data_IF_278197099333
#
_entry.id   IF_278197099333
#
_cell.length_a   1.000
_cell.length_b   1.000
_cell.length_c   1.000
_cell.angle_alpha   90.00
_cell.angle_beta   90.00
_cell.angle_gamma   90.00
#
_symmetry.space_group_name_H-M   'P 1'
#
loop_
_entity.id
_entity.type
_entity.pdbx_description
1 polymer ?
#
# COMPACT_ATOMS: atom_id res chain seq x y z
N UNK A 1 13.32 31.45 -16.27
CA UNK A 1 12.62 30.79 -15.78
C UNK A 1 11.26 30.92 -15.63
N UNK A 2 10.26 30.33 -16.56
CA UNK A 2 8.96 30.61 -16.41
C UNK A 2 8.30 30.09 -15.15
N UNK A 3 7.32 31.14 -15.08
CA UNK A 3 6.56 31.06 -13.38
C UNK A 3 5.97 30.18 -13.86
N UNK A 4 6.02 29.64 -12.39
CA UNK A 4 4.73 28.20 -12.44
C UNK A 4 4.23 28.78 -11.01
N UNK A 5 3.06 28.40 -10.84
CA UNK A 5 1.71 28.33 -10.09
C UNK A 5 1.11 27.20 -9.73
N UNK A 6 1.00 27.32 -8.29
CA UNK A 6 0.62 26.49 -6.88
C UNK A 6 -0.56 26.48 -6.70
N UNK A 7 -1.26 25.71 -7.58
CA UNK A 7 -2.91 25.15 -6.93
C UNK A 7 -2.77 23.86 -5.67
N UNK A 8 -3.36 23.98 -4.78
CA UNK A 8 -3.73 23.15 -3.80
C UNK A 8 -4.96 22.69 -3.14
N UNK A 9 -5.56 21.75 -2.58
CA UNK A 9 -6.54 21.76 -2.22
C UNK A 9 -6.79 20.34 -0.96
N UNK A 10 -7.28 20.36 -0.04
CA UNK A 10 -7.41 19.38 0.98
C UNK A 10 -8.81 19.13 1.18
N UNK A 11 -9.47 18.12 -0.13
CA UNK A 11 -9.17 17.74 -0.88
C UNK A 11 -9.17 19.20 -2.33
N UNK A 12 -9.02 19.17 -3.29
CA UNK A 12 -9.53 20.10 -4.36
C UNK A 12 -11.10 19.92 -4.39
N UNK A 13 -11.97 21.37 -4.73
CA UNK A 13 -13.45 20.99 -5.02
C UNK A 13 -13.78 21.94 -6.39
N UNK A 14 -14.85 21.68 -6.67
CA UNK A 14 -15.25 21.87 -7.77
C UNK A 14 -14.56 22.47 -8.79
N UNK A 15 -14.45 23.55 -9.78
CA UNK A 15 -13.58 23.87 -11.27
C UNK A 15 -12.41 23.17 -11.27
N UNK A 16 -11.62 23.48 -10.09
CA UNK A 16 -10.17 22.69 -9.80
C UNK A 16 -9.78 21.60 -9.40
N UNK A 17 -11.03 20.96 -8.97
CA UNK A 17 -11.10 18.97 -9.07
C UNK A 17 -11.17 18.39 -10.35
N UNK A 18 -12.46 19.93 -11.36
CA UNK A 18 -12.52 18.91 -12.62
C UNK A 18 -11.22 19.30 -13.39
N UNK A 19 -10.44 20.08 -13.28
CA UNK A 19 -9.20 20.43 -14.21
C UNK A 19 -8.27 19.44 -13.68
N UNK A 20 -8.02 19.06 -12.70
CA UNK A 20 -6.99 18.12 -12.26
C UNK A 20 -7.38 16.98 -12.88
N UNK A 21 -9.09 16.50 -12.86
CA UNK A 21 -9.48 14.79 -13.37
C UNK A 21 -9.34 14.96 -15.10
N UNK A 22 -9.32 16.15 -15.60
CA UNK A 22 -9.32 16.25 -17.09
C UNK A 22 -7.72 16.24 -17.17
N UNK A 23 -6.73 16.79 -16.57
CA UNK A 23 -5.51 16.60 -16.81
C UNK A 23 -4.93 14.85 -16.72
N UNK A 24 -5.28 14.72 -15.28
CA UNK A 24 -4.97 13.14 -14.96
C UNK A 24 -6.16 12.16 -15.83
N UNK A 25 -6.66 12.51 -16.58
CA UNK A 25 -7.45 11.26 -17.99
C UNK A 25 -6.55 12.16 -19.64
N UNK A 26 -5.77 12.75 -19.44
CA UNK A 26 -5.05 13.26 -20.52
C UNK A 26 -3.65 12.21 -20.62
N UNK A 27 -3.62 11.74 -19.34
CA UNK A 27 -2.15 11.41 -18.88
C UNK A 27 -2.88 9.70 -18.87
N UNK A 28 -3.73 9.29 -19.18
CA UNK A 28 -4.07 7.94 -18.86
C UNK A 28 -4.28 7.75 -17.34
N UNK A 29 -4.91 8.51 -16.74
CA UNK A 29 -5.05 8.50 -14.76
C UNK A 29 -6.28 8.74 -15.09
N UNK A 30 -6.99 7.59 -13.71
CA UNK A 30 -8.17 8.74 -13.35
C UNK A 30 -8.08 9.15 -11.40
N UNK A 31 -8.74 10.09 -11.25
CA UNK A 31 -8.44 10.50 -9.48
C UNK A 31 -9.37 9.44 -9.23
N UNK A 32 -8.41 9.33 -7.85
CA UNK A 32 -9.08 8.06 -6.97
C UNK A 32 -9.83 8.69 -5.96
N UNK A 33 -10.83 8.18 -5.51
CA UNK A 33 -11.57 7.96 -4.52
C UNK A 33 -10.98 8.29 -3.10
N UNK A 34 -11.42 9.19 -1.84
CA UNK A 34 -10.38 8.98 -0.85
C UNK A 34 -9.49 9.82 -0.82
N UNK A 35 -9.20 10.68 -1.63
CA UNK A 35 -7.98 11.31 -1.78
C UNK A 35 -8.34 12.52 -0.72
N UNK A 36 -6.91 13.24 -0.15
CA UNK A 36 -7.46 13.73 1.32
C UNK A 36 -6.60 15.17 0.76
N UNK A 37 -5.90 15.40 -0.22
CA UNK A 37 -4.31 16.31 -0.82
C UNK A 37 -4.59 16.42 -1.98
N UNK A 38 -4.59 17.14 -2.43
CA UNK A 38 -3.46 17.29 -4.35
C UNK A 38 -2.94 18.71 -4.51
N UNK A 39 -1.76 18.44 -4.84
CA UNK A 39 -1.02 19.78 -5.17
C UNK A 39 -0.76 19.73 -6.96
N UNK A 40 -1.15 20.62 -7.47
CA UNK A 40 -0.58 20.55 -8.95
C UNK A 40 0.09 21.91 -9.38
N UNK A 41 0.89 21.54 -10.32
CA UNK A 41 1.65 23.12 -10.85
C UNK A 41 1.17 23.29 -12.07
N UNK A 42 1.07 24.64 -12.43
CA UNK A 42 0.50 25.25 -13.20
C UNK A 42 1.67 26.27 -13.92
N UNK A 43 1.34 26.26 -15.40
CA UNK A 43 2.25 27.53 -16.64
C UNK A 43 1.58 28.78 -16.33
N UNK A 44 2.26 29.20 -17.29
CA UNK A 44 1.74 30.68 -17.12
C UNK A 44 0.74 30.83 -17.94
N UNK A 45 0.03 30.43 -18.49
CA UNK A 45 -1.55 29.76 -18.91
C UNK A 45 -2.64 29.32 -17.85
N UNK A 46 -2.37 29.29 -16.69
CA UNK A 46 -2.63 28.40 -16.11
C UNK A 46 -3.48 27.24 -16.57
N UNK A 47 -2.65 26.50 -16.63
CA UNK A 47 -2.43 24.93 -17.20
C UNK A 47 -2.31 24.23 -16.17
N UNK A 48 -2.75 23.51 -15.83
CA UNK A 48 -1.99 21.95 -15.13
C UNK A 48 -0.81 20.88 -16.06
N UNK A 49 0.54 21.56 -15.85
CA UNK A 49 1.46 20.72 -16.05
C UNK A 49 2.01 20.07 -15.30
N UNK A 50 1.78 19.73 -13.85
CA UNK A 50 2.19 18.75 -13.33
C UNK A 50 1.07 18.18 -11.97
N UNK A 51 0.90 17.17 -11.61
CA UNK A 51 0.15 16.96 -10.45
C UNK A 51 0.39 15.42 -9.64
N UNK A 52 -0.25 16.02 -8.18
CA UNK A 52 0.20 14.41 -6.93
C UNK A 52 -1.11 14.60 -5.98
N UNK A 53 -0.92 13.47 -5.52
CA UNK A 53 -2.16 13.26 -4.34
C UNK A 53 -1.70 12.51 -3.09
N UNK A 54 -2.67 12.54 -1.98
CA UNK A 54 -2.51 11.99 -1.32
C UNK A 54 -3.65 11.30 -0.89
N UNK A 55 -3.95 9.76 -0.19
CA UNK A 55 -4.63 9.14 0.57
C UNK A 55 -4.02 8.35 1.80
N UNK A 56 -4.03 9.16 2.60
CA UNK A 56 -3.62 8.33 4.21
C UNK A 56 -1.87 8.82 4.21
N UNK A 57 -1.05 7.64 3.89
CA UNK A 57 0.23 7.03 3.62
C UNK A 57 0.86 7.28 2.05
N UNK A 58 -0.24 6.68 1.86
CA UNK A 58 -0.08 6.84 0.12
C UNK A 58 -0.13 7.94 -1.21
N UNK A 59 1.20 8.01 -1.69
CA UNK A 59 1.17 9.12 -2.90
C UNK A 59 0.42 8.49 -3.94
N UNK A 60 -0.26 9.18 -4.42
CA UNK A 60 -1.03 8.99 -5.95
C UNK A 60 -1.60 10.19 -6.68
N UNK A 61 -1.83 9.48 -7.82
CA UNK A 61 -2.29 10.32 -9.25
C UNK A 61 -0.94 11.42 -9.65
N UNK A 62 0.17 10.77 -9.21
CA UNK A 62 1.34 11.72 -9.72
C UNK A 62 2.00 11.62 -11.40
N UNK A 63 1.38 12.11 -12.03
CA UNK A 63 1.40 13.25 -13.17
C UNK A 63 2.55 14.15 -13.20
N UNK A 64 2.86 14.57 -14.78
CA UNK A 64 3.82 15.35 -15.42
C UNK A 64 3.46 15.63 -17.11
N UNK A 65 3.06 16.24 -17.27
CA UNK A 65 2.78 16.77 -18.82
C UNK A 65 3.92 16.16 -19.51
N UNK A 66 3.98 15.71 -20.76
CA UNK A 66 5.04 15.07 -21.82
C UNK A 66 6.28 16.30 -22.13
N UNK A 67 5.20 17.64 -22.14
CA UNK A 67 6.46 18.79 -22.54
C UNK A 67 7.08 19.19 -21.47
N UNK A 68 6.59 18.72 -20.50
CA UNK A 68 7.37 19.23 -19.14
C UNK A 68 8.17 18.18 -18.55
N UNK A 69 7.99 17.48 -19.31
CA UNK A 69 9.27 16.54 -18.70
C UNK A 69 11.11 16.79 -18.39
N UNK A 70 11.35 16.55 -17.86
CA UNK A 70 13.21 16.63 -17.39
C UNK A 70 12.97 17.91 -16.54
N UNK A 71 12.04 18.87 -16.61
CA UNK A 71 11.69 20.09 -15.87
C UNK A 71 12.11 20.27 -14.07
N UNK A 72 12.31 18.45 -13.75
CA UNK A 72 12.54 18.40 -12.37
C UNK A 72 10.88 18.67 -11.64
N UNK A 73 10.04 18.69 -11.94
CA UNK A 73 8.77 18.67 -11.79
C UNK A 73 8.05 17.60 -10.56
N UNK A 74 8.89 16.39 -10.97
CA UNK A 74 8.40 15.20 -10.41
C UNK A 74 8.95 15.45 -8.72
N UNK A 75 9.97 16.16 -8.45
CA UNK A 75 10.60 16.28 -7.72
C UNK A 75 9.74 17.38 -6.69
N UNK A 76 9.56 18.46 -7.60
CA UNK A 76 8.76 19.38 -6.89
C UNK A 76 7.65 18.55 -6.14
N UNK A 77 6.50 17.76 -7.27
CA UNK A 77 5.24 17.46 -6.43
C UNK A 77 5.46 16.37 -5.61
N UNK A 78 6.73 15.86 -5.75
CA UNK A 78 6.78 14.82 -4.29
C UNK A 78 7.48 15.41 -3.37
N UNK A 79 8.17 16.49 -3.26
CA UNK A 79 8.40 17.22 -2.27
C UNK A 79 7.30 18.07 -1.09
N UNK A 80 5.99 18.29 -1.95
CA UNK A 80 5.11 19.30 -1.58
C UNK A 80 4.09 17.93 -0.94
N UNK A 81 4.09 16.82 -1.81
CA UNK A 81 3.53 15.71 -0.84
C UNK A 81 3.95 14.91 0.52
N UNK A 82 5.07 14.79 0.20
CA UNK A 82 5.93 14.91 1.45
C UNK A 82 5.79 15.83 2.68
N UNK A 83 5.55 16.84 2.81
CA UNK A 83 5.99 17.80 2.88
C UNK A 83 4.45 17.99 4.29
N UNK A 84 3.54 18.01 3.63
CA UNK A 84 2.19 17.35 3.70
C UNK A 84 2.02 16.32 4.69
N UNK A 85 2.56 15.20 4.13
CA UNK A 85 2.85 14.05 5.19
C UNK A 85 3.22 13.98 6.12
N UNK A 86 4.49 15.04 6.07
CA UNK A 86 5.17 15.04 7.27
C UNK A 86 4.53 15.73 8.27
N UNK A 87 3.60 16.59 8.31
CA UNK A 87 2.85 17.97 8.89
C UNK A 87 1.78 16.90 9.36
N UNK A 88 1.16 15.84 9.08
CA UNK A 88 0.11 14.91 9.40
C UNK A 88 1.25 13.95 10.85
N UNK A 89 2.09 13.77 10.59
CA UNK A 89 2.92 12.93 11.20
C UNK A 89 2.95 11.53 10.72
N UNK A 90 2.77 11.56 9.62
CA UNK A 90 3.27 10.34 8.52
C UNK A 90 4.21 10.21 7.81
N UNK A 91 5.56 9.44 8.06
CA UNK A 91 6.51 9.46 7.70
C UNK A 91 7.18 8.07 6.81
N UNK A 92 6.21 6.80 7.21
CA UNK A 92 6.14 6.28 6.06
C UNK A 92 5.54 5.60 4.76
N UNK A 93 5.78 6.37 3.51
CA UNK A 93 5.01 6.91 2.88
C UNK A 93 4.94 5.66 1.73
N UNK A 94 3.99 5.11 1.09
CA UNK A 94 3.99 4.47 0.15
C UNK A 94 3.17 4.66 -1.14
N UNK A 95 4.04 3.90 -2.15
CA UNK A 95 3.31 4.24 -3.46
C UNK A 95 2.73 2.58 -4.36
N UNK A 96 1.85 2.71 -5.10
CA UNK A 96 1.80 1.62 -5.77
C UNK A 96 1.20 2.64 -7.54
N UNK A 97 2.43 1.90 -8.27
CA UNK A 97 2.54 2.78 -9.92
C UNK A 97 2.66 1.64 -11.24
N UNK A 98 2.34 1.96 -12.02
CA UNK A 98 2.82 1.44 -13.66
C UNK A 98 4.49 1.05 -13.10
N UNK A 99 5.09 -0.15 -13.58
CA UNK A 99 6.55 -0.34 -13.75
C UNK A 99 7.57 0.24 -14.22
N UNK A 100 7.27 0.87 -15.28
CA UNK A 100 7.41 1.87 -16.40
C UNK A 100 8.56 3.00 -15.81
N UNK A 101 7.63 3.42 -14.28
CA UNK A 101 7.77 4.68 -13.48
C UNK A 101 9.29 4.59 -12.50
N UNK A 102 10.06 3.44 -12.41
CA UNK A 102 10.82 3.06 -11.72
C UNK A 102 12.10 3.70 -11.20
N UNK A 103 12.47 3.78 -12.25
CA UNK A 103 13.53 4.58 -12.23
C UNK A 103 13.79 6.27 -11.61
N UNK A 104 12.38 6.57 -12.40
CA UNK A 104 11.95 7.64 -11.75
C UNK A 104 11.53 8.16 -10.33
N UNK A 105 11.41 7.22 -9.82
CA UNK A 105 10.50 7.07 -8.19
C UNK A 105 12.27 6.57 -7.44
N UNK A 106 12.82 6.06 -7.79
CA UNK A 106 14.05 5.60 -7.47
C UNK A 106 14.85 6.46 -7.16
N UNK A 107 15.34 7.48 -7.90
CA UNK A 107 16.09 8.48 -8.07
C UNK A 107 15.25 9.60 -7.04
N UNK A 108 14.23 9.21 -7.07
CA UNK A 108 12.92 10.83 -5.94
C UNK A 108 13.35 9.95 -4.46
N UNK A 109 14.07 8.82 -3.93
CA UNK A 109 14.20 8.70 -2.90
C UNK A 109 13.33 7.53 -2.58
N UNK A 110 12.97 6.89 -3.52
CA UNK A 110 11.67 5.03 -3.08
C UNK A 110 12.55 4.40 -3.65
N UNK A 111 11.96 3.34 -2.71
CA UNK A 111 12.57 1.83 -3.27
C UNK A 111 11.79 0.32 -3.33
N UNK A 112 12.17 -0.10 -4.42
CA UNK A 112 10.56 -1.04 -4.39
C UNK A 112 10.75 -2.13 -3.38
N UNK A 113 9.66 -2.42 -3.45
CA UNK A 113 9.14 -3.56 -2.58
C UNK A 113 8.95 -4.96 -3.31
N UNK A 114 8.05 -4.47 -4.18
CA UNK A 114 7.89 -5.78 -5.35
C UNK A 114 7.54 -5.43 -6.80
N UNK A 115 7.71 -6.01 -8.08
CA UNK A 115 7.69 -5.71 -8.96
C UNK A 115 6.60 -6.46 -9.43
N UNK A 116 5.39 -6.59 -10.20
CA UNK A 116 4.55 -7.29 -10.81
C UNK A 116 4.68 -7.03 -12.52
N UNK A 117 4.26 -7.83 -13.51
CA UNK A 117 3.64 -6.93 -14.80
C UNK A 117 2.89 -5.88 -14.86
N UNK A 118 2.40 -5.49 -14.04
CA UNK A 118 1.18 -4.09 -13.75
C UNK A 118 1.04 -3.64 -12.74
N UNK A 119 1.74 -4.01 -11.60
CA UNK A 119 2.36 -2.94 -10.84
C UNK A 119 3.80 -3.11 -9.72
N UNK A 120 4.09 -1.72 -9.81
CA UNK A 120 5.09 -1.55 -9.17
C UNK A 120 4.86 -0.71 -7.53
N UNK A 121 5.12 -1.43 -6.47
CA UNK A 121 5.01 -1.54 -5.24
C UNK A 121 6.32 -0.92 -4.43
N UNK A 122 6.10 0.99 -4.36
CA UNK A 122 7.27 1.18 -3.34
C UNK A 122 7.28 1.43 -2.22
N UNK A 123 8.22 2.02 -1.24
CA UNK A 123 8.21 2.85 -0.35
C UNK A 123 9.42 3.96 -0.28
N UNK A 124 9.48 4.63 0.92
CA UNK A 124 10.64 5.75 0.80
C UNK A 124 11.25 4.95 1.78
N UNK A 125 11.45 4.22 2.92
CA UNK A 125 12.57 3.79 3.61
C UNK A 125 12.87 2.66 2.92
N UNK A 126 14.20 2.32 3.02
CA UNK A 126 15.28 1.77 2.46
C UNK A 126 15.15 0.54 3.42
N UNK A 127 15.06 0.38 4.63
CA UNK A 127 14.93 -0.87 5.45
C UNK A 127 13.25 -1.43 5.74
N UNK A 128 12.15 -0.58 5.23
CA UNK A 128 10.83 -0.99 6.01
C UNK A 128 10.55 -1.60 5.76
N UNK A 129 10.64 -2.57 4.52
CA UNK A 129 9.73 -4.00 4.64
C UNK A 129 11.06 -5.19 5.16
N UNK A 130 12.18 -5.20 5.08
CA UNK A 130 12.75 -5.62 6.16
C UNK A 130 13.04 -5.74 7.60
N UNK A 131 12.96 -3.91 8.04
CA UNK A 131 12.05 -4.28 9.49
C UNK A 131 10.62 -5.10 9.34
N UNK A 132 9.79 -4.71 8.97
CA UNK A 132 8.73 -5.19 8.97
C UNK A 132 8.74 -7.14 9.19
N UNK A 133 9.63 -7.90 8.36
CA UNK A 133 9.95 -8.70 8.63
C UNK A 133 10.50 -9.38 10.09
N UNK A 134 11.76 -8.64 10.19
CA UNK A 134 12.67 -8.29 11.50
C UNK A 134 11.26 -8.70 12.79
N UNK A 135 10.74 -8.16 12.47
CA UNK A 135 9.57 -7.96 13.78
C UNK A 135 8.58 -9.22 13.69
N UNK A 136 8.73 -9.63 12.43
CA UNK A 136 7.43 -11.07 12.32
C UNK A 136 8.53 -12.41 12.45
N UNK A 137 9.65 -12.38 12.58
CA UNK A 137 10.67 -13.37 12.94
C UNK A 137 10.37 -13.15 14.05
N UNK A 138 10.34 -11.81 14.93
CA UNK A 138 10.92 -11.89 16.67
C UNK A 138 9.50 -12.28 17.27
N UNK A 139 8.40 -11.70 16.75
CA UNK A 139 7.16 -12.40 17.00
C UNK A 139 7.11 -14.28 17.30
N UNK A 140 7.92 -14.65 16.35
CA UNK A 140 7.83 -15.91 15.81
C UNK A 140 8.79 -17.11 17.57
N UNK A 141 8.02 -17.63 17.64
CA UNK A 141 8.83 -18.49 18.33
C UNK A 141 10.22 -19.46 17.91
N UNK A 142 10.74 -19.79 18.15
CA UNK A 142 11.97 -20.11 17.80
C UNK A 142 12.28 -21.08 16.66
N UNK A 143 11.60 -22.36 17.48
CA UNK A 143 10.96 -23.43 16.81
C UNK A 143 10.20 -23.74 15.42
N UNK A 144 9.26 -22.25 15.62
CA UNK A 144 8.62 -22.29 14.42
C UNK A 144 9.64 -21.62 13.23
N UNK A 145 10.74 -20.86 13.12
CA UNK A 145 11.86 -20.56 12.27
C UNK A 145 12.61 -21.78 11.89
N UNK A 146 12.53 -23.19 12.29
CA UNK A 146 13.15 -24.28 12.16
C UNK A 146 12.37 -24.96 10.87
N UNK A 147 13.80 -25.53 10.08
CA UNK A 147 13.83 -26.32 9.04
C UNK A 147 12.86 -27.68 9.52
N UNK A 148 12.29 -28.33 8.69
CA UNK A 148 11.28 -29.24 8.98
C UNK A 148 10.42 -29.62 9.51
N UNK A 149 9.84 -28.49 9.67
CA UNK A 149 8.84 -28.06 10.47
C UNK A 149 7.08 -27.35 9.24
N UNK A 150 5.65 -27.95 9.29
CA UNK A 150 5.50 -27.53 8.46
C UNK A 150 4.62 -26.05 9.12
N UNK A 151 4.36 -25.31 7.99
CA UNK A 151 4.31 -23.76 8.78
C UNK A 151 3.45 -23.45 7.85
N UNK A 152 1.87 -22.97 8.01
CA UNK A 152 0.76 -22.05 7.54
C UNK A 152 0.85 -20.89 8.18
N UNK A 153 -0.04 -20.32 6.71
CA UNK A 153 -0.57 -18.99 7.24
C UNK A 153 -1.64 -18.75 6.71
N UNK A 154 -2.62 -17.94 7.44
CA UNK A 154 -4.19 -17.06 6.88
C UNK A 154 -3.68 -15.67 6.75
N UNK A 155 -4.15 -15.02 6.10
CA UNK A 155 -4.50 -13.63 5.99
C UNK A 155 -5.56 -13.15 5.90
N UNK A 156 -6.49 -12.47 7.02
CA UNK A 156 -7.54 -11.91 7.14
C UNK A 156 -7.99 -10.66 8.16
N UNK A 157 -8.97 -9.89 7.46
CA UNK A 157 -9.17 -9.18 7.80
C UNK A 157 -10.07 -8.81 9.43
N UNK A 158 -11.02 -9.68 9.30
CA UNK A 158 -11.53 -10.04 10.80
C UNK A 158 -12.19 -8.67 11.14
N UNK A 159 -13.56 -8.37 10.49
CA UNK A 159 -14.49 -7.23 10.42
C UNK A 159 -16.01 -7.40 10.99
N UNK A 160 -16.15 -8.55 12.54
CA UNK A 160 -15.37 -8.26 13.21
C UNK A 160 -14.84 -10.37 13.18
N UNK A 161 -14.10 -10.22 14.08
CA UNK A 161 -13.94 -12.25 14.04
C UNK A 161 -15.12 -12.77 14.61
N UNK A 162 -14.93 -14.11 14.13
CA UNK A 162 -16.10 -14.50 13.91
C UNK A 162 -15.97 -16.25 14.64
N UNK A 163 -16.84 -16.89 14.49
CA UNK A 163 -17.12 -18.58 15.10
C UNK A 163 -16.16 -19.12 12.94
N UNK A 164 -16.64 -18.72 12.01
CA UNK A 164 -15.98 -19.05 11.03
C UNK A 164 -14.64 -18.90 10.90
N UNK A 165 -13.96 -17.33 11.56
CA UNK A 165 -12.60 -17.70 11.27
C UNK A 165 -11.77 -18.26 12.31
N UNK A 166 -12.51 -18.55 13.82
CA UNK A 166 -12.09 -19.67 14.12
C UNK A 166 -12.20 -20.66 13.90
N UNK A 167 -12.73 -21.56 13.28
CA UNK A 167 -13.03 -22.82 12.74
C UNK A 167 -12.06 -23.21 11.35
N UNK A 168 -11.80 -21.95 10.51
CA UNK A 168 -10.89 -21.62 9.76
C UNK A 168 -9.29 -22.20 10.26
N UNK A 169 -8.98 -21.42 11.73
CA UNK A 169 -7.56 -21.01 11.86
C UNK A 169 -7.30 -22.95 12.54
N UNK A 170 -8.74 -23.47 13.52
CA UNK A 170 -8.87 -24.67 13.81
C UNK A 170 -8.38 -25.73 12.84
N UNK A 171 -8.74 -25.50 11.36
CA UNK A 171 -9.00 -26.65 10.43
C UNK A 171 -7.42 -26.34 9.73
N UNK A 172 -6.82 -25.22 9.79
CA UNK A 172 -5.88 -25.13 9.34
C UNK A 172 -4.53 -25.46 10.30
N UNK A 173 -4.51 -25.62 11.62
CA UNK A 173 -3.88 -25.90 12.94
C UNK A 173 -3.80 -27.97 13.09
N UNK A 174 -4.68 -28.36 12.23
CA UNK A 174 -4.76 -30.07 11.99
C UNK A 174 -3.42 -30.38 10.53
N UNK A 175 -3.18 -29.33 9.90
CA UNK A 175 -2.64 -29.55 8.60
C UNK A 175 -1.02 -28.57 8.70
N UNK A 176 -0.73 -28.10 9.91
CA UNK A 176 0.78 -27.98 10.61
C UNK A 176 1.02 -27.52 11.63
N UNK A 177 2.09 -27.73 11.62
CA UNK A 177 2.58 -27.40 13.18
C UNK A 177 2.77 -26.28 13.86
N UNK A 178 2.63 -24.91 13.25
CA UNK A 178 2.60 -23.34 13.28
C UNK A 178 1.48 -22.98 12.04
N UNK A 179 0.88 -21.96 12.80
CA UNK A 179 0.29 -21.28 11.53
C UNK A 179 0.24 -19.77 12.31
N UNK A 180 0.84 -18.91 11.23
CA UNK A 180 1.04 -17.64 11.16
C UNK A 180 -0.58 -16.80 10.62
N UNK A 181 -1.06 -16.31 11.69
CA UNK A 181 -2.20 -15.25 11.55
C UNK A 181 -1.78 -13.88 10.74
N UNK A 182 -1.62 -13.43 10.12
CA UNK A 182 -1.96 -11.61 9.82
C UNK A 182 -3.39 -11.27 9.66
N UNK A 183 -3.27 -10.17 10.42
CA UNK A 183 -4.67 -9.37 10.64
C UNK A 183 -4.52 -8.54 9.58
N UNK A 184 -5.46 -7.76 8.83
CA UNK A 184 -4.99 -6.74 7.52
C UNK A 184 -5.33 -5.29 8.49
N UNK A 185 -4.70 -4.64 8.31
CA UNK A 185 -4.51 -3.38 9.10
C UNK A 185 -5.27 -2.30 8.28
N UNK A 186 -6.16 -2.94 7.29
CA UNK A 186 -7.05 -2.01 6.37
C UNK A 186 -8.23 -0.61 7.22
N UNK A 187 -7.97 0.23 6.80
CA UNK A 187 -8.85 1.42 7.60
C UNK A 187 -9.93 2.18 7.29
N UNK A 188 -10.56 1.46 6.14
CA UNK A 188 -12.18 1.32 5.62
C UNK A 188 -12.84 0.91 6.09
N UNK A 189 -13.36 0.00 7.52
CA UNK A 189 -13.84 -0.95 8.47
C UNK A 189 -14.47 -0.47 9.59
N UNK A 190 -15.91 -1.25 9.86
CA UNK A 190 -16.37 -0.88 11.07
C UNK A 190 -15.28 -0.57 12.29
N UNK A 191 -14.66 -2.03 12.53
CA UNK A 191 -13.83 -2.01 13.82
C UNK A 191 -12.17 -1.48 12.74
N UNK A 192 -11.90 -0.88 13.45
CA UNK A 192 -10.32 -0.10 13.46
C UNK A 192 -9.61 -1.35 13.43
N UNK A 193 -8.15 -1.41 13.05
CA UNK A 193 -7.22 -1.85 12.63
C UNK A 193 -6.74 -2.60 14.51
N UNK A 194 -6.61 -1.70 14.94
CA UNK A 194 -6.53 -2.06 16.40
C UNK A 194 -7.26 -2.90 17.08
N UNK A 195 -8.85 -2.18 17.11
CA UNK A 195 -9.75 -3.39 17.47
C UNK A 195 -9.93 -4.60 17.11
N UNK A 196 -9.73 -4.68 16.07
CA UNK A 196 -9.94 -5.99 15.36
C UNK A 196 -8.54 -7.53 15.74
N UNK A 197 -7.73 -6.08 15.59
CA UNK A 197 -6.20 -7.45 16.28
C UNK A 197 -6.50 -7.85 17.49
N UNK A 198 -7.02 -6.91 18.50
CA UNK A 198 -7.19 -6.95 19.74
C UNK A 198 -8.60 -8.21 19.86
N UNK A 199 -9.62 -8.30 19.21
CA UNK A 199 -10.31 -8.94 19.19
C UNK A 199 -9.87 -10.80 18.60
N UNK A 200 -9.19 -11.04 17.76
CA UNK A 200 -8.65 -12.22 17.02
C UNK A 200 -7.48 -12.48 17.95
N UNK A 201 -6.96 -11.50 18.80
CA UNK A 201 -5.78 -12.08 20.35
C UNK A 201 -6.67 -13.03 20.93
N UNK A 202 -7.86 -12.18 21.16
CA UNK A 202 -8.90 -12.72 22.54
C UNK A 202 -9.15 -14.02 22.05
N UNK A 203 -9.53 -13.91 20.33
CA UNK A 203 -10.18 -15.12 20.50
C UNK A 203 -9.77 -16.58 19.88
N UNK A 204 -8.39 -16.52 19.78
CA UNK A 204 -7.28 -17.08 19.21
C UNK A 204 -6.19 -17.61 20.56
N UNK A 205 -6.29 -16.89 22.08
CA UNK A 205 -5.51 -17.46 23.07
C UNK A 205 -4.78 -18.43 23.46
N UNK A 206 -5.99 -19.33 23.43
CA UNK A 206 -6.15 -21.01 23.82
C UNK A 206 -5.08 -21.57 22.40
N UNK A 207 -5.05 -20.90 21.76
CA UNK A 207 -4.56 -21.58 20.50
C UNK A 207 -2.84 -21.71 20.52
N UNK A 208 -2.34 -22.48 20.79
CA UNK A 208 -0.80 -22.16 21.12
C UNK A 208 0.31 -21.88 20.07
N UNK A 209 -0.35 -22.59 18.81
CA UNK A 209 0.34 -22.54 17.90
C UNK A 209 0.11 -21.93 16.69
N UNK A 210 -0.85 -20.75 17.05
CA UNK A 210 -1.01 -19.53 16.11
C UNK A 210 0.05 -18.17 16.21
N UNK A 211 0.61 -18.04 15.66
CA UNK A 211 1.44 -16.69 15.82
C UNK A 211 1.08 -15.77 15.15
N UNK A 212 0.36 -14.58 16.25
CA UNK A 212 -0.43 -13.65 15.56
C UNK A 212 0.40 -12.26 15.28
N UNK A 213 0.14 -11.70 13.92
CA UNK A 213 0.70 -10.52 12.84
C UNK A 213 0.14 -9.54 12.59
N UNK A 214 0.51 -7.87 12.76
CA UNK A 214 0.09 -7.23 11.89
C UNK A 214 0.94 -7.07 10.54
N UNK A 215 -0.35 -6.53 9.48
CA UNK A 215 0.25 -7.03 8.15
C UNK A 215 0.90 -5.39 7.84
N UNK A 216 0.86 -4.37 8.90
CA UNK A 216 1.46 -3.11 8.56
C UNK A 216 0.75 -2.65 7.55
N UNK A 217 1.13 -1.78 6.65
CA UNK A 217 1.17 -1.46 5.66
C UNK A 217 1.32 -2.29 4.05
N UNK A 218 1.92 -3.53 4.40
CA UNK A 218 2.32 -3.92 3.14
C UNK A 218 1.21 -4.93 2.41
N UNK A 219 0.78 -5.50 3.06
CA UNK A 219 -0.46 -6.34 2.75
C UNK A 219 -2.01 -5.18 2.65
N UNK A 220 -2.63 -5.21 1.88
CA UNK A 220 -3.82 -4.39 1.70
C UNK A 220 -5.07 -5.27 0.88
N UNK A 221 -6.20 -4.45 1.43
CA UNK A 221 -7.57 -5.65 0.93
C UNK A 221 -7.70 -4.54 -0.48
N UNK A 222 -8.12 -5.62 -1.41
CA UNK A 222 -8.69 -5.11 -2.83
C UNK A 222 -9.81 -3.68 -2.76
N UNK A 223 -9.99 -3.61 -1.53
CA UNK A 223 -11.14 -2.33 -1.14
C UNK A 223 -10.38 -0.90 -0.86
N UNK A 224 -9.14 -0.91 -0.44
CA UNK A 224 -8.14 -0.01 -0.46
C UNK A 224 -6.99 -0.04 -1.29
N UNK A 225 -6.49 -1.58 -2.06
CA UNK A 225 -5.84 -1.18 -3.16
C UNK A 225 -6.43 0.24 -4.28
N UNK A 226 -5.01 0.79 -4.84
CA UNK A 226 -5.39 2.00 -5.86
C UNK A 226 -5.47 1.50 -7.14
N UNK A 227 -6.42 1.78 -7.70
CA UNK A 227 -7.35 1.61 -9.39
C UNK A 227 -6.88 3.07 -10.28
N UNK A 228 -6.26 4.30 -10.23
CA UNK A 228 -6.22 5.47 -10.67
C UNK A 228 -5.42 5.31 -11.79
N UNK A 229 -4.68 4.32 -11.74
CA UNK A 229 -3.19 4.01 -12.92
C UNK A 229 -3.87 2.81 -13.72
N UNK A 230 -4.62 2.48 -13.66
CA UNK A 230 -5.52 0.92 -14.30
C UNK A 230 -6.33 1.66 -15.10
N UNK A 231 -6.39 1.51 -16.44
CA UNK A 231 -7.75 1.19 -17.71
C UNK A 231 -8.95 0.62 -17.18
N UNK A 232 -8.90 -0.04 -16.72
CA UNK A 232 -9.84 -1.21 -16.46
C UNK A 232 -10.16 -1.46 -15.34
N UNK A 233 -11.08 -1.03 -14.48
CA UNK A 233 -11.56 -1.37 -12.74
C UNK A 233 -11.65 -3.28 -12.59
N UNK A 234 -12.39 -3.68 -13.62
CA UNK A 234 -12.53 -5.24 -13.46
C UNK A 234 -10.58 -6.01 -13.41
N UNK A 235 -9.68 -5.15 -13.66
CA UNK A 235 -8.50 -5.92 -13.24
C UNK A 235 -7.50 -5.56 -12.60
N UNK A 236 -8.24 -4.20 -11.74
CA UNK A 236 -7.50 -3.94 -10.65
C UNK A 236 -7.83 -5.06 -9.03
N UNK A 237 -8.74 -5.44 -9.34
CA UNK A 237 -8.71 -7.01 -8.39
C UNK A 237 -7.85 -7.98 -8.75
N UNK A 238 -8.08 -8.20 -9.91
CA UNK A 238 -6.90 -9.35 -10.11
C UNK A 238 -5.71 -9.04 -10.42
N UNK A 239 -5.32 -7.60 -10.21
CA UNK A 239 -3.61 -6.82 -9.85
C UNK A 239 -3.52 -6.84 -8.43
N UNK A 240 -4.30 -6.58 -7.99
CA UNK A 240 -3.75 -6.51 -6.27
C UNK A 240 -3.99 -7.98 -5.68
N UNK A 241 -4.62 -8.98 -6.10
CA UNK A 241 -4.46 -10.66 -5.45
C UNK A 241 -3.34 -11.17 -6.04
N UNK A 242 -2.71 -10.90 -7.23
CA UNK A 242 -1.29 -11.11 -7.87
C UNK A 242 -0.73 -10.18 -7.34
N UNK A 243 -0.29 -9.46 -6.81
CA UNK A 243 0.66 -8.46 -6.22
C UNK A 243 0.70 -8.77 -4.74
N UNK A 244 -0.63 -9.66 -3.88
CA UNK A 244 -0.18 -9.96 -2.61
C UNK A 244 -0.01 -10.94 -2.81
N UNK A 245 -0.59 -12.12 -3.44
CA UNK A 245 0.46 -13.47 -3.68
C UNK A 245 1.65 -13.59 -3.79
N UNK A 246 2.18 -12.62 -4.81
CA UNK A 246 3.55 -12.71 -5.17
C UNK A 246 4.32 -12.01 -3.89
N UNK A 247 4.34 -11.38 -3.69
CA UNK A 247 4.32 -10.13 -1.99
C UNK A 247 4.71 -11.45 -0.88
N UNK A 248 3.56 -11.91 -0.84
CA UNK A 248 3.58 -12.78 -0.10
C UNK A 248 4.65 -14.24 -0.21
N UNK A 249 4.41 -14.93 -1.52
CA UNK A 249 4.89 -16.14 -1.85
C UNK A 249 6.87 -15.96 -1.92
N UNK A 250 6.86 -14.20 -2.71
CA UNK A 250 8.44 -14.41 -3.10
C UNK A 250 9.41 -13.49 -2.04
N UNK A 251 8.42 -13.16 -0.84
CA UNK A 251 9.52 -11.98 0.26
C UNK A 251 9.15 -12.21 1.51
N UNK A 252 7.51 -13.04 1.75
CA UNK A 252 7.02 -13.45 3.52
C UNK A 252 7.53 -14.73 3.69
N UNK A 253 6.97 -15.63 2.85
CA UNK A 253 6.68 -16.88 2.65
C UNK A 253 8.34 -17.43 3.11
N UNK A 254 8.95 -17.45 2.06
CA UNK A 254 10.59 -17.85 2.00
C UNK A 254 11.22 -17.80 3.22
N UNK A 255 11.09 -16.78 3.75
CA UNK A 255 11.67 -16.47 5.12
C UNK A 255 11.27 -16.74 5.91
N UNK A 256 10.21 -17.12 5.95
CA UNK A 256 9.67 -18.07 7.86
C UNK A 256 9.05 -19.44 6.82
N UNK A 257 9.64 -19.56 6.40
CA UNK A 257 9.39 -21.47 5.81
C UNK A 257 8.07 -21.91 5.88
N UNK A 258 7.24 -20.80 5.07
CA UNK A 258 5.74 -21.55 5.00
C UNK A 258 5.65 -22.23 4.08
N UNK A 259 4.67 -23.10 4.09
CA UNK A 259 4.64 -24.49 3.08
C UNK A 259 3.13 -24.43 2.66
N UNK A 260 2.02 -23.91 3.19
CA UNK A 260 0.59 -23.81 3.56
C UNK A 260 0.03 -22.89 3.11
#
# INVERSE_FOLDING_TARGET
>A
RERKFVLEGRPLKGYDLERLKEFLKSMDLDYDMGIEYSICLEDEDYRIIAAGSVEENVLKCIAISPDHQGEGLSGTIISHLTQYEFEKGRSHLLMYTKPKNQAMFEDLGFYTILKTDRVLFMENKKTGFTDFMEKVKAESPEDALKEGKVIGAIVANCNPFTLGHRYLIETALKQCDYLHLFVLSDKRTFYSAAQRYEMVKEGVKDLDRVILHHTSDYIISAATFPTYFMKEKTEAGKANCRLDLELFGKRIAPELHITK
#
